data_IF_615872844318
#
_entry.id   IF_615872844318
#
_cell.length_a   1.000
_cell.length_b   1.000
_cell.length_c   1.000
_cell.angle_alpha   90.00
_cell.angle_beta   90.00
_cell.angle_gamma   90.00
#
_symmetry.space_group_name_H-M   'P 1'
#
loop_
_entity.id
_entity.type
_entity.pdbx_description
1 polymer ?
#
# COMPACT_ATOMS: atom_id res chain seq x y z
N UNK A 1 7.50 9.77 2.22
CA UNK A 1 6.18 9.90 3.57
C UNK A 1 5.01 9.48 3.56
N UNK A 2 5.07 9.03 4.52
CA UNK A 2 3.35 8.28 4.45
C UNK A 2 2.07 9.02 4.40
N UNK A 3 1.30 8.99 3.64
CA UNK A 3 -0.10 9.87 3.84
C UNK A 3 -1.19 8.39 3.94
N UNK A 4 -2.19 8.89 4.54
CA UNK A 4 -3.56 7.24 4.70
C UNK A 4 -4.59 8.24 4.48
N UNK A 5 -5.58 7.96 3.76
CA UNK A 5 -7.17 8.15 3.91
C UNK A 5 -7.57 7.17 4.90
N UNK A 6 -8.67 7.36 5.65
CA UNK A 6 -9.07 6.73 6.31
C UNK A 6 -10.52 6.38 5.93
N UNK A 7 -11.16 5.16 5.91
CA UNK A 7 -12.78 4.77 5.92
C UNK A 7 -12.80 5.11 7.18
N UNK A 8 -12.23 3.99 8.17
CA UNK A 8 -12.53 4.17 9.34
C UNK A 8 -10.96 3.84 10.40
N UNK A 9 -10.77 3.97 12.19
CA UNK A 9 -9.71 3.75 12.21
C UNK A 9 -8.87 2.66 12.04
N UNK A 10 -9.68 1.49 11.87
CA UNK A 10 -9.00 0.36 11.71
C UNK A 10 -9.01 -0.29 9.84
N UNK A 11 -9.37 0.85 9.36
CA UNK A 11 -9.73 0.43 7.46
C UNK A 11 -9.19 1.94 7.06
N UNK A 12 -8.61 1.65 6.22
CA UNK A 12 -7.63 2.62 5.87
C UNK A 12 -6.74 2.47 3.98
N UNK A 13 -6.95 3.62 3.19
CA UNK A 13 -5.45 3.32 2.09
C UNK A 13 -4.66 3.94 2.20
N UNK A 14 -3.59 3.61 2.07
CA UNK A 14 -2.10 3.98 2.28
C UNK A 14 -1.60 4.39 0.57
N UNK A 15 -0.97 5.91 1.01
CA UNK A 15 -0.43 6.01 -0.19
C UNK A 15 1.23 6.90 0.26
N UNK A 16 2.50 6.63 -0.75
CA UNK A 16 3.21 7.67 -0.82
C UNK A 16 4.02 8.96 -1.46
N UNK A 17 4.94 9.63 -1.00
CA UNK A 17 5.20 10.72 -1.85
C UNK A 17 6.75 11.23 -1.28
N UNK A 18 7.32 11.66 -2.07
CA UNK A 18 8.80 11.94 -1.75
C UNK A 18 8.59 13.43 -1.17
N UNK A 19 7.78 14.36 -1.08
CA UNK A 19 7.55 15.43 -0.24
C UNK A 19 6.29 15.67 0.84
N UNK A 20 6.05 16.41 1.84
CA UNK A 20 4.77 16.62 2.24
C UNK A 20 3.81 17.03 1.54
N UNK A 21 4.20 18.25 0.26
CA UNK A 21 2.92 19.11 -0.25
C UNK A 21 3.02 17.99 -1.70
N UNK A 22 3.69 16.81 -1.77
CA UNK A 22 3.92 16.34 -3.56
C UNK A 22 2.75 15.71 -3.69
N UNK A 23 2.70 15.37 -4.90
CA UNK A 23 1.85 14.15 -5.00
C UNK A 23 2.07 12.51 -4.22
N UNK A 24 0.47 12.36 -3.71
CA UNK A 24 -0.04 10.82 -3.08
C UNK A 24 0.66 9.89 -3.70
N UNK A 25 0.96 9.29 -4.35
CA UNK A 25 0.73 8.08 -5.30
C UNK A 25 0.37 6.72 -4.47
N UNK A 26 -0.13 5.95 -5.03
CA UNK A 26 -0.32 4.28 -4.14
C UNK A 26 0.69 3.69 -4.38
N UNK A 27 0.41 2.79 -3.54
CA UNK A 27 1.52 1.34 -3.30
C UNK A 27 1.16 0.33 -3.84
N UNK A 28 1.96 -0.19 -4.67
CA UNK A 28 1.78 -1.61 -4.98
C UNK A 28 2.85 -2.68 -4.18
N UNK A 29 2.49 -3.28 -4.47
CA UNK A 29 3.06 -4.80 -3.60
C UNK A 29 3.13 -6.02 -5.29
N UNK A 30 4.53 -6.89 -4.88
CA UNK A 30 4.44 -7.82 -6.21
C UNK A 30 4.52 -9.02 -5.18
N UNK A 31 4.38 -9.01 -3.82
CA UNK A 31 4.22 -10.31 -3.12
C UNK A 31 3.20 -10.37 -2.34
N UNK A 32 2.32 -10.82 -2.89
CA UNK A 32 0.78 -10.82 -2.73
C UNK A 32 -0.04 -9.15 -2.74
N UNK A 33 -1.09 -8.84 -2.12
CA UNK A 33 -1.91 -7.88 -1.88
C UNK A 33 -1.70 -6.70 -0.85
N UNK A 34 -0.34 -6.17 -0.65
CA UNK A 34 0.00 -5.25 0.05
C UNK A 34 -0.07 -5.40 1.56
N UNK A 35 -0.20 -6.97 1.89
CA UNK A 35 -0.30 -7.11 3.65
C UNK A 35 1.20 -6.59 4.37
N UNK A 36 2.15 -6.69 3.41
CA UNK A 36 3.46 -5.97 4.07
C UNK A 36 4.29 -4.80 4.27
N UNK A 37 2.93 -3.79 3.24
CA UNK A 37 2.83 -2.10 3.67
C UNK A 37 1.79 -1.55 5.13
N UNK A 38 1.77 -2.74 5.82
CA UNK A 38 1.40 -2.36 7.14
C UNK A 38 2.62 -2.23 8.23
N UNK A 39 3.40 -2.49 7.60
CA UNK A 39 4.49 -1.94 8.42
C UNK A 39 4.50 0.03 8.45
N UNK A 40 4.52 0.66 7.21
CA UNK A 40 3.96 1.99 7.08
C UNK A 40 3.14 2.62 8.04
N UNK A 41 2.45 1.71 9.10
CA UNK A 41 1.51 2.46 10.28
C UNK A 41 1.94 1.89 10.90
N UNK A 42 3.10 0.60 11.93
CA UNK A 42 4.07 0.48 12.54
C UNK A 42 3.58 -1.32 13.03
N UNK A 43 2.62 -1.67 12.21
CA UNK A 43 2.37 -3.23 12.52
C UNK A 43 3.16 -4.20 12.38
N UNK A 44 3.27 -5.16 13.34
CA UNK A 44 3.87 -6.18 13.94
C UNK A 44 3.86 -7.30 12.52
N UNK A 45 4.97 -7.68 12.26
CA UNK A 45 5.02 -9.04 11.27
C UNK A 45 3.60 -10.13 11.68
N UNK A 46 3.33 -10.46 13.15
CA UNK A 46 2.33 -11.54 13.25
C UNK A 46 0.72 -10.27 13.85
N UNK A 47 0.50 -9.25 13.37
CA UNK A 47 -0.83 -8.44 13.14
C UNK A 47 -1.36 -9.46 12.07
N UNK A 48 -2.55 -9.48 12.97
CA UNK A 48 -3.77 -10.04 11.89
C UNK A 48 -4.37 -8.52 10.53
N UNK A 49 -3.83 -9.09 9.80
CA UNK A 49 -3.77 -8.17 8.74
C UNK A 49 -4.42 -8.67 7.19
N UNK A 50 -5.96 -8.37 6.92
CA UNK A 50 -6.66 -8.10 5.91
C UNK A 50 -6.62 -7.22 4.97
N UNK A 51 -6.46 -7.47 3.59
CA UNK A 51 -6.13 -6.33 2.26
C UNK A 51 -7.49 -6.58 1.26
N UNK A 52 -7.54 -5.35 0.90
CA UNK A 52 -8.88 -6.07 -0.71
C UNK A 52 -7.57 -7.04 -1.59
N UNK A 53 -7.78 -8.03 -1.61
CA UNK A 53 -7.65 -9.08 -2.49
C UNK A 53 -7.55 -8.77 -4.32
N UNK A 54 -8.13 -7.69 -4.44
CA UNK A 54 -8.88 -7.23 -5.83
C UNK A 54 -7.43 -6.94 -6.95
N UNK A 55 -6.60 -7.90 -7.62
CA UNK A 55 -5.66 -7.53 -8.73
C UNK A 55 -5.98 -6.99 -10.15
N UNK A 56 -7.87 -6.62 -10.08
CA UNK A 56 -7.82 -5.77 -10.82
C UNK A 56 -7.44 -3.96 -11.14
N UNK A 57 -6.79 -3.77 -10.74
CA UNK A 57 -6.35 -2.53 -10.33
C UNK A 57 -5.62 -2.12 -11.57
N UNK A 58 -6.21 -0.50 -11.63
CA UNK A 58 -5.86 0.25 -12.52
C UNK A 58 -4.58 0.70 -13.22
N UNK A 59 -4.00 -0.17 -14.51
CA UNK A 59 -2.71 0.78 -14.61
C UNK A 59 -2.99 2.58 -14.26
N UNK A 60 -1.08 2.39 -13.83
CA UNK A 60 -0.86 4.00 -13.72
C UNK A 60 0.59 4.03 -13.42
N UNK A 61 1.47 5.19 -12.59
CA UNK A 61 2.83 5.13 -12.20
C UNK A 61 2.23 5.43 -10.69
N UNK A 62 3.32 4.97 -9.69
CA UNK A 62 2.83 4.78 -8.20
C UNK A 62 4.17 4.08 -7.78
N UNK A 63 3.83 3.85 -6.32
CA UNK A 63 5.46 3.67 -5.61
C UNK A 63 4.92 2.11 -5.45
N UNK A 64 6.12 1.22 -5.75
CA UNK A 64 6.14 -0.06 -5.46
C UNK A 64 7.54 -0.91 -5.13
N UNK A 65 7.32 -2.04 -3.93
CA UNK A 65 8.35 -3.02 -3.80
C UNK A 65 7.59 -4.05 -3.84
N UNK A 66 8.97 -5.40 -3.72
CA UNK A 66 8.26 -7.18 -3.69
C UNK A 66 8.00 -7.57 -2.64
N UNK A 67 8.95 -6.96 -1.60
CA UNK A 67 9.02 -7.79 -0.66
C UNK A 67 8.87 -6.77 0.66
N UNK A 68 8.33 -6.96 2.10
CA UNK A 68 8.59 -6.60 3.56
C UNK A 68 9.58 -6.18 3.71
N UNK A 69 10.15 -4.58 4.28
CA UNK A 69 11.31 -4.12 4.54
C UNK A 69 12.34 -3.71 3.35
N UNK A 70 11.73 -4.04 2.03
CA UNK A 70 12.43 -3.38 0.62
C UNK A 70 12.14 -2.05 0.85
N UNK A 71 13.04 -1.15 0.42
CA UNK A 71 12.75 0.31 -0.11
C UNK A 71 11.92 0.01 -1.75
N UNK A 72 10.82 1.45 -1.25
CA UNK A 72 10.30 1.72 -2.61
C UNK A 72 10.92 2.45 -3.52
N UNK A 73 10.57 1.89 -4.75
CA UNK A 73 10.65 2.67 -6.07
C UNK A 73 9.49 2.78 -6.58
N UNK A 74 9.25 4.35 -7.64
CA UNK A 74 8.67 4.68 -8.49
C UNK A 74 8.26 4.25 -9.89
N UNK A 75 7.72 3.55 -10.16
CA UNK A 75 7.21 3.23 -11.70
C UNK A 75 5.77 2.41 -11.85
N UNK A 76 5.91 1.55 -12.90
CA UNK A 76 4.21 0.97 -13.22
C UNK A 76 3.95 0.00 -12.35
N UNK A 77 2.16 0.12 -11.69
CA UNK A 77 2.12 -0.44 -10.99
C UNK A 77 0.46 -0.63 -11.68
N UNK A 78 -0.42 -1.96 -11.18
CA UNK A 78 -1.74 -2.25 -11.69
C UNK A 78 -1.37 -3.25 -12.73
N UNK A 79 -2.88 -3.67 -12.80
CA UNK A 79 -3.39 -4.73 -14.00
C UNK A 79 -3.15 -4.89 -15.31
N UNK A 80 -2.46 -6.17 -16.03
CA UNK A 80 -2.47 -5.62 -17.34
C UNK A 80 -1.15 -5.09 -17.65
N UNK A 81 0.22 -4.44 -17.02
CA UNK A 81 0.85 -3.82 -17.40
C UNK A 81 1.69 -3.68 -16.37
N UNK A 82 1.72 -3.97 -15.10
CA UNK A 82 2.86 -4.48 -13.87
C UNK A 82 2.68 -6.02 -13.03
N UNK A 83 3.26 -6.58 -12.78
CA UNK A 83 3.63 -7.65 -11.61
C UNK A 83 2.96 -6.91 -9.99
N UNK A 84 3.32 -5.28 -9.72
CA UNK A 84 3.04 -4.74 -8.71
C UNK A 84 1.39 -4.47 -8.81
N UNK A 85 0.48 -4.91 -7.72
CA UNK A 85 -0.80 -4.43 -7.67
C UNK A 85 -1.17 -3.83 -6.59
N UNK A 86 -2.10 -3.01 -6.31
CA UNK A 86 -2.31 -1.91 -5.02
C UNK A 86 -4.59 -2.47 -4.73
N UNK A 87 -4.41 -2.75 -4.02
CA UNK A 87 -5.84 -2.86 -3.27
C UNK A 87 -6.60 -1.30 -2.96
N UNK A 88 -7.99 -1.33 -2.37
CA UNK A 88 -8.40 -0.10 -2.30
C UNK A 88 -8.64 0.27 -1.39
N UNK A 89 -7.78 -0.97 0.20
CA UNK A 89 -8.31 -0.57 1.49
C UNK A 89 -7.30 -1.68 2.09
N UNK A 90 -6.82 -1.10 3.29
CA UNK A 90 -6.06 -2.15 4.54
C UNK A 90 -6.46 -2.28 5.83
N UNK A 91 -6.25 -3.37 6.17
CA UNK A 91 -6.65 -3.53 7.86
C UNK A 91 -5.55 -3.92 8.45
N UNK A 92 -4.54 -3.77 8.58
CA UNK A 92 -3.20 -3.90 9.69
C UNK A 92 -3.11 -4.17 11.19
N UNK A 93 -4.21 -4.19 11.57
CA UNK A 93 -4.28 -5.00 12.78
C UNK A 93 -4.31 -3.28 14.09
N UNK A 94 -4.07 -2.15 13.49
CA UNK A 94 -3.87 -1.41 13.91
C UNK A 94 -4.63 -0.23 13.85
N UNK A 95 -4.64 0.86 14.89
CA UNK A 95 -5.42 1.90 14.45
C UNK A 95 -4.84 3.16 14.09
N UNK A 96 -5.24 3.87 12.98
CA UNK A 96 -4.75 5.35 13.05
C UNK A 96 -5.81 6.10 13.53
N UNK A 97 -5.52 6.87 14.89
CA UNK A 97 -6.09 7.94 15.50
C UNK A 97 -6.70 8.90 14.80
#
# INVERSE_FOLDING_TARGET
IVGAILCSPTRYKLFLSDSLTGTFSNIADGSGSGQDHCELVGAPEYAAVSVDGFFGSCYGQGFRRHDRGESFTFGPIGAGHSAYFYGKWYECGVTIP
#
